data_IF_227583012336
#
_entry.id   IF_227583012336
#
_cell.length_a   1.000
_cell.length_b   1.000
_cell.length_c   1.000
_cell.angle_alpha   90.00
_cell.angle_beta   90.00
_cell.angle_gamma   90.00
#
_symmetry.space_group_name_H-M   'P 1'
#
loop_
_entity.id
_entity.type
_entity.pdbx_description
1 polymer ?
#
# COMPACT_ATOMS: atom_id res chain seq x y z
N UNK A 1 -2.14 -19.99 3.31
CA UNK A 1 -1.90 -18.02 3.72
C UNK A 1 -3.04 -17.86 2.79
N UNK A 2 -3.87 -17.14 3.34
CA UNK A 2 -5.02 -16.13 2.59
C UNK A 2 -4.36 -14.91 1.76
N UNK A 3 -4.09 -13.89 0.93
CA UNK A 3 -3.47 -12.90 0.34
C UNK A 3 -3.87 -12.08 1.33
N UNK A 4 -4.94 -11.97 2.04
CA UNK A 4 -5.14 -10.69 3.23
C UNK A 4 -4.07 -10.74 4.19
N UNK A 5 -3.73 -11.80 4.70
CA UNK A 5 -2.89 -12.02 5.97
C UNK A 5 -1.30 -11.82 5.61
N UNK A 6 -1.02 -12.12 4.36
CA UNK A 6 0.00 -11.65 3.39
C UNK A 6 0.65 -10.76 3.31
N UNK A 7 -0.95 -9.66 2.91
CA UNK A 7 -0.33 -8.49 2.74
C UNK A 7 -0.89 -7.69 4.24
N UNK A 8 -0.89 -8.27 5.56
CA UNK A 8 -0.73 -7.35 6.74
C UNK A 8 0.78 -7.74 7.56
N UNK A 9 1.91 -7.89 6.60
CA UNK A 9 3.10 -7.96 6.73
C UNK A 9 4.08 -6.57 6.63
N UNK A 10 4.53 -5.79 7.50
CA UNK A 10 4.98 -4.70 7.25
C UNK A 10 5.69 -4.97 5.96
N UNK A 11 7.35 -5.85 6.20
CA UNK A 11 8.18 -6.14 4.89
C UNK A 11 7.45 -6.42 4.09
N UNK A 12 6.20 -7.26 4.16
CA UNK A 12 5.97 -7.79 2.59
C UNK A 12 4.92 -6.39 1.90
N UNK A 13 4.61 -5.64 2.47
CA UNK A 13 3.96 -4.45 1.98
C UNK A 13 5.45 -3.57 1.39
N UNK A 14 6.67 -3.50 2.19
CA UNK A 14 7.78 -2.75 1.20
C UNK A 14 8.06 -3.78 0.06
N UNK A 15 8.22 -4.63 0.21
CA UNK A 15 8.41 -5.36 -0.74
C UNK A 15 7.51 -5.22 -2.44
N UNK A 16 6.03 -4.85 -2.14
CA UNK A 16 5.03 -4.70 -2.91
C UNK A 16 5.88 -3.31 -3.67
N UNK A 17 5.79 -2.34 -2.87
CA UNK A 17 6.04 -0.60 -3.12
C UNK A 17 7.03 -0.87 -3.91
N UNK A 18 8.88 -1.54 -3.53
CA UNK A 18 9.57 -1.97 -4.41
C UNK A 18 9.33 -2.32 -5.68
N UNK A 19 8.34 -2.94 -5.61
CA UNK A 19 8.26 -3.90 -7.29
C UNK A 19 7.13 -3.40 -7.85
N UNK A 20 6.30 -1.82 -7.55
CA UNK A 20 5.63 -1.33 -8.13
C UNK A 20 6.11 -0.79 -9.15
N UNK A 21 5.26 0.61 -9.82
CA UNK A 21 5.90 0.92 -11.84
C UNK A 21 5.84 -0.23 -12.66
N UNK A 22 5.74 -1.24 -12.32
CA UNK A 22 5.90 -2.54 -13.87
C UNK A 22 7.77 -3.11 -14.00
N UNK A 23 8.26 -2.74 -12.32
CA UNK A 23 9.88 -3.10 -12.63
C UNK A 23 9.89 -4.48 -12.45
N UNK A 24 10.80 -5.18 -13.34
CA UNK A 24 11.58 -6.37 -12.93
C UNK A 24 12.50 -6.39 -12.00
N UNK A 25 12.27 -6.87 -10.47
CA UNK A 25 13.80 -7.16 -9.97
C UNK A 25 14.14 -8.44 -9.17
N UNK A 26 15.44 -8.78 -9.09
CA UNK A 26 15.71 -10.14 -8.43
C UNK A 26 15.68 -9.31 -7.23
N UNK A 27 15.63 -10.89 -6.19
CA UNK A 27 15.72 -10.53 -4.29
C UNK A 27 17.11 -9.52 -4.21
N UNK A 28 18.48 -9.80 -5.25
CA UNK A 28 19.95 -8.86 -4.74
C UNK A 28 19.18 -7.22 -5.08
N UNK A 29 18.36 -7.09 -5.88
CA UNK A 29 17.89 -5.70 -6.34
C UNK A 29 17.09 -5.68 -4.98
N UNK A 30 16.02 -5.76 -4.53
CA UNK A 30 15.15 -5.64 -3.59
C UNK A 30 16.08 -5.71 -2.23
N UNK A 31 16.90 -5.97 -1.85
CA UNK A 31 18.40 -6.02 -0.72
C UNK A 31 19.27 -4.90 -0.68
N UNK A 32 19.23 -4.09 -1.87
CA UNK A 32 19.85 -2.98 -2.23
C UNK A 32 18.80 -1.88 -1.93
N UNK A 33 17.38 -1.86 -2.44
CA UNK A 33 16.57 -1.48 -1.82
C UNK A 33 15.77 -1.11 -0.59
N UNK A 34 16.02 -2.26 0.40
CA UNK A 34 15.97 -2.56 1.56
C UNK A 34 16.73 -2.54 2.63
N UNK A 35 17.71 -1.69 2.81
CA UNK A 35 19.40 -2.32 3.17
C UNK A 35 18.59 -2.38 5.14
N UNK A 36 17.99 -2.30 5.19
CA UNK A 36 17.48 -1.84 6.73
C UNK A 36 17.08 -3.49 7.29
N UNK A 37 16.30 -3.81 6.14
CA UNK A 37 16.14 -5.34 6.31
C UNK A 37 16.65 -6.69 6.00
N UNK A 38 17.41 -7.33 7.05
CA UNK A 38 17.93 -8.53 6.58
C UNK A 38 17.94 -9.43 5.17
N UNK A 39 18.82 -10.08 4.70
CA UNK A 39 19.14 -10.67 3.58
C UNK A 39 18.08 -11.77 3.94
N UNK A 40 18.39 -12.48 4.86
CA UNK A 40 17.29 -14.24 5.30
C UNK A 40 16.09 -13.50 5.33
N UNK A 41 15.75 -12.33 5.66
CA UNK A 41 13.95 -12.22 5.79
C UNK A 41 13.68 -11.51 4.42
N UNK A 42 14.81 -10.99 3.93
CA UNK A 42 13.85 -10.95 2.65
C UNK A 42 13.87 -11.41 1.55
N UNK A 43 14.78 -12.51 1.72
CA UNK A 43 14.60 -13.81 0.71
C UNK A 43 13.47 -14.60 1.10
N UNK A 44 12.97 -15.14 2.52
CA UNK A 44 11.94 -15.42 2.96
C UNK A 44 10.59 -15.17 2.39
N UNK A 45 10.46 -13.19 2.72
CA UNK A 45 9.64 -12.93 2.46
C UNK A 45 8.94 -12.87 0.90
N UNK A 46 10.22 -12.75 -0.08
CA UNK A 46 10.12 -12.94 -1.56
C UNK A 46 9.13 -14.01 -1.82
N UNK A 47 10.01 -15.50 -1.10
CA UNK A 47 9.49 -16.64 -1.68
C UNK A 47 8.47 -16.59 -0.69
N UNK A 48 7.73 -16.31 -0.23
CA UNK A 48 5.81 -16.22 0.42
C UNK A 48 5.07 -15.62 -0.63
N UNK A 49 5.43 -14.23 -1.08
CA UNK A 49 4.76 -13.97 -2.33
C UNK A 49 4.80 -14.19 -3.46
N UNK A 50 5.86 -15.10 -3.69
CA UNK A 50 6.32 -15.88 -5.09
C UNK A 50 4.80 -16.97 -5.05
N UNK A 51 4.90 -17.83 -4.11
CA UNK A 51 4.48 -18.92 -3.19
C UNK A 51 3.06 -18.40 -3.73
N UNK A 52 2.45 -17.35 -3.32
CA UNK A 52 1.29 -16.78 -3.17
C UNK A 52 1.02 -16.13 -4.70
N UNK A 53 1.69 -16.20 -5.63
CA UNK A 53 1.53 -15.59 -6.69
C UNK A 53 1.34 -14.39 -6.85
N UNK A 54 1.33 -13.59 -5.69
CA UNK A 54 1.55 -12.28 -5.89
C UNK A 54 3.02 -11.49 -6.41
N UNK A 55 3.80 -12.11 -6.81
CA UNK A 55 5.16 -11.88 -7.42
C UNK A 55 5.39 -13.31 -8.18
N UNK A 56 5.40 -12.81 -9.32
CA UNK A 56 5.43 -14.17 -10.64
C UNK A 56 7.19 -13.94 -11.00
N UNK A 57 7.43 -15.22 -11.33
CA UNK A 57 8.97 -15.42 -11.54
C UNK A 57 8.87 -15.57 -13.08
N UNK A 58 9.47 -14.05 -14.07
CA UNK A 58 9.27 -14.00 -15.14
C UNK A 58 11.04 -14.68 -15.81
N UNK A 59 11.61 -14.51 -15.51
CA UNK A 59 12.82 -15.30 -15.85
C UNK A 59 14.10 -15.79 -14.63
N UNK A 60 14.73 -16.90 -15.25
CA UNK A 60 15.92 -17.53 -14.00
C UNK A 60 17.27 -17.35 -14.51
N UNK A 61 18.11 -16.92 -13.80
CA UNK A 61 19.27 -16.91 -14.54
C UNK A 61 20.49 -17.73 -13.44
N UNK A 62 21.64 -18.37 -14.37
CA UNK A 62 22.45 -18.53 -13.67
C UNK A 62 23.66 -18.14 -13.13
N UNK A 63 24.15 -17.45 -11.84
CA UNK A 63 24.86 -16.26 -11.35
C UNK A 63 25.56 -17.26 -10.90
N UNK A 64 27.16 -17.12 -10.72
CA UNK A 64 27.89 -17.87 -10.14
C UNK A 64 27.74 -18.98 -9.10
N UNK A 65 26.60 -20.21 -10.45
CA UNK A 65 26.55 -21.39 -9.87
C UNK A 65 24.94 -21.54 -9.20
N UNK A 66 24.45 -20.59 -8.61
CA UNK A 66 22.80 -19.88 -8.12
C UNK A 66 22.43 -19.90 -8.65
N UNK A 67 20.43 -20.20 -8.92
CA UNK A 67 19.92 -19.64 -9.74
C UNK A 67 19.19 -18.35 -9.01
N UNK A 68 19.48 -17.11 -9.44
CA UNK A 68 18.95 -15.84 -9.94
C UNK A 68 17.93 -15.83 -10.35
N UNK A 69 16.35 -15.64 -9.86
CA UNK A 69 15.50 -15.52 -10.04
C UNK A 69 14.94 -13.58 -10.66
N UNK A 70 13.65 -13.19 -11.20
CA UNK A 70 13.76 -12.07 -11.86
C UNK A 70 12.01 -12.70 -11.83
N UNK A 71 11.59 -11.09 -11.05
CA UNK A 71 10.28 -11.25 -10.03
C UNK A 71 9.58 -10.07 -10.99
N UNK A 72 8.26 -9.94 -11.04
CA UNK A 72 7.46 -8.91 -11.49
C UNK A 72 6.29 -8.82 -10.14
N UNK A 73 5.53 -7.97 -10.41
CA UNK A 73 4.55 -7.62 -9.21
C UNK A 73 3.27 -8.06 -10.13
N UNK A 74 2.34 -8.66 -9.37
CA UNK A 74 1.03 -8.84 -10.40
C UNK A 74 0.01 -7.73 -9.39
N UNK A 75 -0.10 -6.99 -9.72
CA UNK A 75 -0.78 -6.09 -9.05
C UNK A 75 -2.09 -5.84 -8.72
N UNK A 76 -3.13 -6.70 -9.61
CA UNK A 76 -4.15 -7.44 -9.24
C UNK A 76 -4.37 -7.97 -8.16
N UNK A 77 -2.75 -9.07 -8.04
CA UNK A 77 -3.37 -10.04 -6.52
C UNK A 77 -2.77 -9.26 -5.61
N UNK A 78 -1.65 -8.11 -5.35
CA UNK A 78 -1.40 -7.30 -4.45
C UNK A 78 -2.33 -6.40 -3.76
N UNK A 79 -3.47 -6.36 -4.33
CA UNK A 79 -4.50 -5.64 -3.85
C UNK A 79 -5.77 -6.59 -2.79
N UNK A 80 -5.94 -5.59 -1.53
CA UNK A 80 -7.08 -6.35 -1.12
C UNK A 80 -8.80 -5.59 -1.90
N UNK A 81 -9.18 -6.47 -2.37
CA UNK A 81 -10.87 -5.99 -3.40
C UNK A 81 -11.80 -5.78 -2.22
N UNK A 82 -12.79 -4.79 -2.41
CA UNK A 82 -13.98 -4.44 -1.76
C UNK A 82 -14.62 -5.62 -1.09
N UNK A 83 -14.57 -6.81 -1.66
CA UNK A 83 -15.53 -7.69 -1.00
C UNK A 83 -14.92 -8.01 -0.15
N UNK A 84 -13.01 -8.56 -0.03
CA UNK A 84 -12.30 -9.33 0.88
C UNK A 84 -12.32 -8.01 1.95
N UNK A 85 -11.95 -6.61 1.53
CA UNK A 85 -12.61 -5.99 2.81
C UNK A 85 -13.51 -5.66 3.58
N UNK A 86 -14.73 -6.03 3.00
CA UNK A 86 -15.79 -6.04 3.56
C UNK A 86 -16.31 -7.08 4.25
N UNK A 87 -14.91 -8.46 4.60
CA UNK A 87 -14.66 -9.73 5.36
C UNK A 87 -14.51 -9.58 6.35
N UNK A 88 -13.47 -8.38 6.24
CA UNK A 88 -12.14 -8.01 7.36
C UNK A 88 -13.41 -8.12 8.66
N UNK A 89 -12.69 -8.77 9.59
CA UNK A 89 -12.96 -8.37 11.52
C UNK A 89 -12.61 -6.89 11.57
N UNK A 90 -12.84 -6.42 12.67
CA UNK A 90 -12.12 -5.15 13.18
C UNK A 90 -10.76 -5.18 13.66
N UNK A 91 -10.00 -6.54 13.55
CA UNK A 91 -8.97 -6.94 14.51
C UNK A 91 -7.82 -7.20 13.17
N UNK A 92 -8.62 -7.92 11.70
CA UNK A 92 -7.87 -7.28 10.58
C UNK A 92 -7.72 -6.50 10.06
N UNK A 93 -8.49 -5.60 10.58
CA UNK A 93 -8.72 -3.81 9.97
C UNK A 93 -7.34 -3.15 10.93
N UNK A 94 -7.51 -3.39 12.39
CA UNK A 94 -6.43 -3.41 13.34
C UNK A 94 -5.40 -3.44 12.97
N UNK A 95 -4.89 -4.83 12.67
CA UNK A 95 -3.62 -5.43 12.43
C UNK A 95 -3.20 -4.82 10.61
N UNK A 96 -3.55 -4.34 9.98
CA UNK A 96 -3.77 -3.89 8.31
C UNK A 96 -3.05 -2.83 8.65
N UNK A 97 -3.64 -1.39 9.33
CA UNK A 97 -3.74 -0.28 9.67
C UNK A 97 -2.10 0.20 10.57
N UNK A 98 -1.86 -1.37 11.37
CA UNK A 98 -1.10 -1.30 12.04
C UNK A 98 0.44 -1.70 11.45
N UNK A 99 0.21 -2.47 10.42
CA UNK A 99 1.20 -2.99 9.38
C UNK A 99 1.42 -1.72 8.17
N UNK A 100 0.47 -1.68 7.69
CA UNK A 100 0.69 -0.18 6.64
C UNK A 100 1.66 1.62 7.30
N UNK A 101 0.84 1.18 8.55
CA UNK A 101 1.53 2.10 9.25
C UNK A 101 2.97 2.27 9.35
N UNK A 102 3.71 1.20 10.37
CA UNK A 102 4.98 0.35 9.94
C UNK A 102 5.76 0.46 8.74
N UNK A 103 5.17 -0.39 7.64
CA UNK A 103 5.54 -0.07 6.74
C UNK A 103 6.08 1.77 6.01
N UNK A 104 5.21 2.61 5.77
CA UNK A 104 5.07 3.85 5.90
C UNK A 104 6.30 4.14 6.57
N UNK A 105 6.57 4.39 8.13
CA UNK A 105 7.44 5.26 8.52
C UNK A 105 8.66 4.47 8.68
N UNK A 106 8.77 2.86 7.95
CA UNK A 106 10.32 2.64 7.47
C UNK A 106 10.33 3.11 6.03
N UNK A 107 9.82 2.98 5.42
CA UNK A 107 10.02 3.93 4.50
C UNK A 107 10.59 5.52 4.15
N UNK A 108 10.25 6.08 5.48
CA UNK A 108 10.44 7.31 5.79
C UNK A 108 11.30 7.77 6.39
N UNK A 109 11.73 6.85 7.37
CA UNK A 109 12.99 6.57 7.56
C UNK A 109 14.14 6.22 6.70
N UNK A 110 13.93 5.47 5.68
CA UNK A 110 15.10 4.94 5.00
C UNK A 110 14.72 6.08 4.04
N UNK A 111 14.15 7.09 3.46
CA UNK A 111 14.26 8.07 2.77
C UNK A 111 15.15 9.31 3.24
N UNK A 112 14.85 10.03 4.60
CA UNK A 112 15.74 10.73 5.39
C UNK A 112 16.95 9.83 5.41
N UNK A 113 17.36 8.82 5.73
CA UNK A 113 18.89 8.22 6.10
C UNK A 113 19.37 8.80 4.46
N UNK A 114 19.11 9.20 2.82
CA UNK A 114 19.55 9.24 1.89
C UNK A 114 20.85 10.39 2.27
N UNK A 115 21.65 10.28 1.54
CA UNK A 115 22.52 11.57 1.68
C UNK A 115 22.14 12.59 1.14
N UNK A 116 21.51 12.64 0.14
CA UNK A 116 20.87 14.03 -0.34
C UNK A 116 19.16 14.13 -0.36
N UNK A 117 18.75 13.17 0.84
CA UNK A 117 16.76 13.70 1.65
C UNK A 117 16.82 15.06 1.87
N UNK A 118 15.88 16.17 0.60
CA UNK A 118 15.57 17.35 1.06
C UNK A 118 14.08 17.35 0.65
N UNK A 119 13.37 17.04 2.34
CA UNK A 119 11.79 16.95 2.50
C UNK A 119 11.23 18.13 1.62
N UNK A 120 11.67 19.79 1.77
CA UNK A 120 11.10 20.56 0.97
C UNK A 120 11.07 20.68 -0.46
N UNK A 121 12.29 20.54 -0.86
CA UNK A 121 12.83 20.18 -1.98
C UNK A 121 11.58 18.95 -3.03
N UNK A 122 12.04 17.89 -2.14
CA UNK A 122 11.08 17.04 -2.90
C UNK A 122 9.75 16.71 -2.43
N UNK A 123 8.89 17.73 -2.10
CA UNK A 123 7.35 18.17 -2.03
C UNK A 123 7.47 17.02 -0.71
N UNK A 124 8.21 16.50 0.35
CA UNK A 124 7.69 15.75 1.45
C UNK A 124 6.23 16.31 2.31
N UNK A 125 5.21 16.24 2.14
CA UNK A 125 3.91 16.61 2.71
C UNK A 125 3.32 15.38 4.13
N UNK A 126 2.81 15.76 4.96
CA UNK A 126 2.00 15.07 6.17
C UNK A 126 0.64 15.97 6.69
N UNK A 127 0.13 16.05 5.22
CA UNK A 127 -1.28 17.09 6.01
C UNK A 127 -2.15 16.08 6.58
N UNK A 128 -2.26 16.37 7.68
CA UNK A 128 -3.40 15.81 8.18
C UNK A 128 -4.72 16.98 8.96
N UNK A 129 -6.04 16.92 8.12
CA UNK A 129 -7.29 17.51 8.17
C UNK A 129 -8.51 17.37 8.79
N UNK A 130 -9.00 17.63 9.73
CA UNK A 130 -10.54 17.11 10.18
C UNK A 130 -11.55 17.47 9.00
N UNK A 131 -12.36 17.48 8.54
CA UNK A 131 -13.25 17.37 7.59
C UNK A 131 -14.31 17.17 7.39
N UNK A 132 -16.17 18.06 7.80
CA UNK A 132 -17.01 17.81 8.03
C UNK A 132 -17.55 17.79 6.40
N UNK A 133 -18.07 16.60 6.28
CA UNK A 133 -18.12 15.55 4.78
C UNK A 133 -19.86 15.32 5.34
N UNK A 134 -20.72 15.39 4.31
CA UNK A 134 -22.10 14.77 3.97
C UNK A 134 -21.68 13.46 3.52
N UNK A 135 -22.66 12.74 3.19
CA UNK A 135 -22.59 11.59 2.33
C UNK A 135 -21.90 11.80 1.09
N UNK A 136 -22.51 12.58 0.52
CA UNK A 136 -22.49 13.38 -1.25
C UNK A 136 -21.01 13.41 -1.29
N UNK A 137 -20.44 14.63 -0.26
CA UNK A 137 -19.31 15.01 -0.78
C UNK A 137 -18.38 13.93 -0.09
N UNK A 138 -18.31 12.57 0.83
CA UNK A 138 -17.65 12.14 1.17
C UNK A 138 -17.21 10.97 -0.09
N UNK A 139 -18.07 11.01 -0.95
CA UNK A 139 -18.44 10.04 -2.23
C UNK A 139 -17.11 10.61 -3.39
N UNK A 140 -17.43 11.92 -3.48
CA UNK A 140 -16.98 12.79 -4.45
C UNK A 140 -15.51 12.84 -4.11
N UNK A 141 -15.28 13.69 -3.02
CA UNK A 141 -14.03 13.43 -2.79
C UNK A 141 -12.96 11.68 -2.88
N UNK A 142 -13.68 11.11 -2.10
CA UNK A 142 -13.20 9.67 -2.43
C UNK A 142 -12.80 9.56 -4.02
N UNK A 143 -13.79 9.90 -4.90
CA UNK A 143 -13.75 9.25 -6.47
C UNK A 143 -12.76 10.63 -6.89
N UNK A 144 -12.76 11.84 -6.91
CA UNK A 144 -11.66 12.56 -7.33
C UNK A 144 -10.31 11.89 -6.32
N UNK A 145 -10.29 11.37 -5.11
CA UNK A 145 -8.77 11.17 -4.66
C UNK A 145 -8.67 9.90 -5.66
N UNK A 146 -9.14 8.72 -5.61
CA UNK A 146 -9.33 7.82 -6.32
C UNK A 146 -8.73 7.72 -8.01
N UNK A 147 -9.41 9.33 -8.71
CA UNK A 147 -9.01 9.26 -10.22
C UNK A 147 -7.63 10.12 -10.64
N UNK A 148 -7.05 10.95 -9.27
CA UNK A 148 -5.86 11.46 -9.40
C UNK A 148 -4.79 10.66 -9.09
N UNK A 149 -5.16 9.66 -8.39
CA UNK A 149 -4.12 8.32 -8.33
C UNK A 149 -4.28 7.28 -9.57
N UNK A 150 -5.60 6.85 -9.83
CA UNK A 150 -5.72 5.83 -11.16
C UNK A 150 -5.01 6.62 -12.36
N UNK A 151 -5.40 7.49 -12.65
CA UNK A 151 -4.69 7.88 -13.80
C UNK A 151 -2.74 8.07 -14.07
N UNK A 152 -1.93 8.08 -12.61
CA UNK A 152 -0.51 7.95 -12.89
C UNK A 152 -0.28 6.67 -12.21
N UNK A 153 -0.84 5.24 -11.97
CA UNK A 153 -0.82 4.20 -11.75
C UNK A 153 -0.15 3.42 -12.68
N UNK A 154 -0.10 3.59 -14.02
CA UNK A 154 0.48 3.48 -15.03
C UNK A 154 1.78 3.96 -15.44
N UNK A 155 1.69 5.31 -14.87
CA UNK A 155 3.19 6.14 -15.03
C UNK A 155 4.31 4.87 -14.99
N UNK A 156 5.44 4.60 -16.50
CA UNK A 156 6.48 4.07 -15.80
C UNK A 156 7.55 4.96 -15.68
N UNK A 157 8.99 4.58 -15.24
CA UNK A 157 10.20 5.22 -14.78
C UNK A 157 10.83 5.86 -16.05
N UNK A 158 11.27 7.10 -15.99
CA UNK A 158 11.74 7.90 -17.48
C UNK A 158 12.96 8.79 -16.12
N UNK A 159 13.80 9.29 -16.99
CA UNK A 159 14.83 10.70 -16.46
C UNK A 159 14.15 11.51 -15.80
N UNK A 160 12.78 11.62 -15.95
CA UNK A 160 12.32 12.78 -15.49
C UNK A 160 10.88 12.16 -14.07
N UNK A 161 10.99 11.18 -13.63
CA UNK A 161 9.82 10.22 -12.81
C UNK A 161 10.67 9.64 -12.10
N UNK A 162 10.83 10.19 -10.63
CA UNK A 162 10.83 9.69 -9.35
C UNK A 162 9.99 9.10 -8.77
N UNK A 163 10.05 7.58 -8.28
CA UNK A 163 8.86 7.16 -7.47
C UNK A 163 8.58 8.02 -6.07
N UNK A 164 7.16 7.83 -6.57
CA UNK A 164 6.60 8.41 -4.92
C UNK A 164 5.92 8.06 -4.27
N UNK A 165 5.56 7.58 -2.94
CA UNK A 165 4.65 6.84 -1.63
C UNK A 165 3.52 7.75 -1.55
N UNK A 166 2.73 7.73 -1.81
CA UNK A 166 1.37 8.36 -1.49
C UNK A 166 0.58 7.39 -0.55
N UNK A 167 -0.02 7.57 0.52
CA UNK A 167 -0.80 7.13 1.20
C UNK A 167 -2.07 8.16 2.02
N UNK A 168 -2.99 8.00 1.71
CA UNK A 168 -4.15 8.91 2.01
C UNK A 168 -4.64 7.85 2.77
N UNK A 169 -4.96 8.32 3.89
CA UNK A 169 -5.75 7.83 5.13
C UNK A 169 -7.33 8.13 5.22
N UNK A 170 -8.27 7.77 5.71
CA UNK A 170 -9.16 8.98 5.58
C UNK A 170 -10.47 7.28 6.73
N UNK A 171 -10.72 7.92 7.69
CA UNK A 171 -11.74 7.18 8.47
C UNK A 171 -12.60 8.37 9.30
N UNK A 172 -13.41 8.19 10.02
CA UNK A 172 -14.55 9.40 10.80
C UNK A 172 -13.85 8.97 12.06
N UNK A 173 -13.84 10.17 12.76
CA UNK A 173 -13.04 10.74 14.02
C UNK A 173 -13.88 11.11 14.96
N UNK A 174 -15.14 11.09 14.63
CA UNK A 174 -16.43 11.05 15.43
C UNK A 174 -17.39 10.05 15.07
N UNK A 175 -18.29 10.01 15.95
CA UNK A 175 -19.55 9.05 15.79
C UNK A 175 -20.77 9.94 14.76
N UNK A 176 -21.32 9.44 13.99
CA UNK A 176 -22.14 10.60 13.09
C UNK A 176 -23.69 10.29 13.98
N UNK A 177 -23.99 11.93 13.91
CA UNK A 177 -25.50 11.93 14.87
C UNK A 177 -26.09 11.27 14.16
N UNK A 178 -27.01 10.22 15.38
CA UNK A 178 -28.05 9.19 14.94
C UNK A 178 -29.62 10.39 14.26
N UNK A 179 -29.74 9.51 13.00
CA UNK A 179 -31.10 10.68 12.41
C UNK A 179 -31.90 9.73 13.31
N UNK A 180 -32.91 10.91 13.96
CA UNK A 180 -33.75 10.05 14.76
C UNK A 180 -34.86 9.75 13.92
N UNK A 181 -35.01 8.44 13.67
CA UNK A 181 -35.60 7.13 13.01
C UNK A 181 -37.66 7.72 13.74
N UNK A 182 -37.66 8.66 14.54
CA UNK A 182 -38.62 8.66 15.31
C UNK A 182 -39.45 10.13 14.66
N UNK A 183 -40.11 10.00 13.07
CA UNK A 183 -41.09 10.61 12.64
C UNK A 183 -41.94 10.05 11.96
N UNK A 184 -42.93 8.86 12.63
CA UNK A 184 -43.66 7.97 12.21
C UNK A 184 -45.01 9.44 12.63
N UNK A 185 -45.71 9.88 11.52
CA UNK A 185 -47.07 10.57 11.77
C UNK A 185 -48.10 10.11 12.29
N UNK A 186 -48.04 10.55 13.41
CA UNK A 186 -49.36 9.78 14.12
C UNK A 186 -50.92 10.25 13.35
N UNK A 187 -51.27 8.68 13.08
CA UNK A 187 -52.64 8.95 12.95
C UNK A 187 -53.92 9.43 13.73
N UNK A 188 -54.03 10.36 13.77
CA UNK A 188 -55.21 10.93 13.97
C UNK A 188 -56.39 10.61 13.28
N UNK A 189 -57.13 10.25 14.03
CA UNK A 189 -58.78 9.96 13.60
C UNK A 189 -59.43 11.18 13.48
#
# INVERSE_FOLDING_TARGET
MDTLELLLHPVRVRIVHAMSGGRTRTTSDLCVSLPDVPKTTLYRHVGLLADAGILEVIDEQRVHGAVERHYRLRRERATIDADAAASMSLEDHRHGFTAAMAALHAEFNAYLDRDHAEPTADSVGYIQVPLWLSQDELAELIAEVRTAIVSRMDNKPTAHRGLHLLSPILFPIEERPQQDRDSSPGSSE
#
